data_IF_317298886613
#
_entry.id   IF_317298886613
#
_cell.length_a   1.000
_cell.length_b   1.000
_cell.length_c   1.000
_cell.angle_alpha   90.00
_cell.angle_beta   90.00
_cell.angle_gamma   90.00
#
_symmetry.space_group_name_H-M   'P 1'
#
loop_
_entity.id
_entity.type
_entity.pdbx_description
1 polymer ?
#
# COMPACT_ATOMS: atom_id res chain seq x y z
N UNK A 1 39.28 -17.01 34.57
CA UNK A 1 38.57 -16.45 33.29
C UNK A 1 37.21 -15.91 33.07
N UNK A 2 37.06 -14.53 33.35
CA UNK A 2 35.55 -14.06 33.76
C UNK A 2 35.12 -14.44 31.87
N UNK A 3 33.83 -15.00 32.00
CA UNK A 3 33.37 -15.25 31.09
C UNK A 3 33.10 -13.90 30.05
N UNK A 4 33.30 -14.11 28.73
CA UNK A 4 33.43 -12.89 27.69
C UNK A 4 32.16 -12.45 27.35
N UNK A 5 31.56 -11.33 28.06
CA UNK A 5 30.39 -11.07 27.60
C UNK A 5 30.05 -10.26 26.32
N UNK A 6 28.85 -10.93 25.39
CA UNK A 6 28.69 -10.49 24.39
C UNK A 6 27.12 -9.32 24.59
N UNK A 7 26.64 -8.90 23.40
CA UNK A 7 26.28 -8.00 23.19
C UNK A 7 25.14 -8.51 22.25
N UNK A 8 23.53 -8.87 22.26
CA UNK A 8 23.20 -8.32 20.69
C UNK A 8 21.35 -7.67 20.96
N UNK A 9 21.04 -6.87 20.20
CA UNK A 9 19.81 -6.20 20.20
C UNK A 9 18.73 -7.42 19.60
N UNK A 10 17.34 -7.21 19.95
CA UNK A 10 16.37 -7.76 19.38
C UNK A 10 15.51 -7.06 18.70
N UNK A 11 15.36 -6.55 17.65
CA UNK A 11 14.35 -5.77 17.45
C UNK A 11 13.40 -6.49 16.54
N UNK A 12 11.82 -6.38 16.33
CA UNK A 12 10.99 -7.05 16.02
C UNK A 12 10.85 -6.95 14.41
N UNK A 13 10.98 -8.06 14.13
CA UNK A 13 10.76 -7.77 12.05
C UNK A 13 9.42 -7.57 11.61
N UNK A 14 8.77 -8.00 12.38
CA UNK A 14 6.88 -8.43 12.19
C UNK A 14 6.56 -6.43 12.01
N UNK A 15 6.80 -5.54 13.52
CA UNK A 15 6.68 -4.02 13.21
C UNK A 15 6.92 -3.14 12.35
N UNK A 16 7.76 -3.48 11.61
CA UNK A 16 8.01 -3.12 9.95
C UNK A 16 6.90 -3.59 9.25
N UNK A 17 7.04 -4.98 8.67
CA UNK A 17 5.79 -5.37 8.04
C UNK A 17 4.31 -5.05 8.39
N UNK A 18 3.60 -4.62 9.36
CA UNK A 18 2.83 -4.27 10.10
C UNK A 18 2.57 -3.18 9.91
N UNK A 19 3.46 -1.89 9.67
CA UNK A 19 3.41 -0.79 9.29
C UNK A 19 3.52 -0.31 7.97
N UNK A 20 4.24 -1.36 6.88
CA UNK A 20 4.17 -1.47 5.67
C UNK A 20 2.81 -1.62 5.28
N UNK A 21 1.84 -2.28 6.07
CA UNK A 21 0.45 -3.09 5.75
C UNK A 21 -0.58 -2.11 5.79
N UNK A 22 -0.16 -1.25 7.25
CA UNK A 22 -0.89 0.18 7.26
C UNK A 22 -0.64 1.16 6.12
N UNK A 23 0.46 1.21 5.42
CA UNK A 23 0.41 2.00 3.93
C UNK A 23 -0.66 2.03 2.98
N UNK A 24 -1.01 0.37 2.66
CA UNK A 24 -2.23 -0.16 1.89
C UNK A 24 -3.45 -0.42 2.53
N UNK A 25 -3.55 -0.29 3.88
CA UNK A 25 -4.63 -1.07 4.89
C UNK A 25 -6.19 -0.82 4.43
N UNK A 26 -6.33 0.29 3.43
CA UNK A 26 -7.47 -0.20 2.59
C UNK A 26 -7.28 -0.60 0.90
N UNK A 27 -6.69 -0.94 0.53
CA UNK A 27 -6.43 -1.90 -0.43
C UNK A 27 -7.27 -2.54 -1.25
N UNK A 28 -8.39 -3.27 -0.38
CA UNK A 28 -9.37 -3.89 -1.00
C UNK A 28 -10.26 -2.92 -1.52
N UNK A 29 -10.43 -1.27 -1.35
CA UNK A 29 -11.10 -0.45 -1.56
C UNK A 29 -10.53 0.28 -2.77
N UNK A 30 -9.45 0.48 -3.16
CA UNK A 30 -8.55 0.43 -4.09
C UNK A 30 -7.73 -0.33 -4.73
N UNK A 31 -7.92 -0.86 -5.56
CA UNK A 31 -7.19 -2.08 -6.84
C UNK A 31 -5.68 -1.55 -7.40
N UNK A 32 -5.51 -0.32 -7.31
CA UNK A 32 -4.60 0.03 -8.06
C UNK A 32 -3.40 1.02 -7.16
N UNK A 33 -3.91 1.76 -6.37
CA UNK A 33 -3.02 3.04 -5.88
C UNK A 33 -3.65 3.37 -4.46
N UNK A 34 -2.92 2.73 -3.51
CA UNK A 34 -3.77 3.28 -1.96
C UNK A 34 -4.20 4.96 -1.89
N UNK A 35 -5.07 5.13 -0.82
CA UNK A 35 -4.97 6.24 -0.58
C UNK A 35 -3.55 7.13 0.09
N UNK A 36 -2.84 6.31 0.90
CA UNK A 36 -1.82 7.05 1.46
C UNK A 36 -0.58 7.46 0.01
N UNK A 37 -0.71 6.18 -0.99
CA UNK A 37 0.11 6.83 -2.25
C UNK A 37 -0.14 7.69 -3.25
N UNK A 38 -1.65 7.74 -3.28
CA UNK A 38 -2.21 9.22 -4.06
C UNK A 38 -2.05 10.53 -3.24
N UNK A 39 -2.26 10.38 -1.95
CA UNK A 39 -1.92 11.58 -1.61
C UNK A 39 -0.43 12.41 -1.65
N UNK A 40 0.82 11.03 -1.03
CA UNK A 40 1.91 11.73 -0.91
C UNK A 40 2.84 11.71 -2.04
N UNK A 41 2.19 10.97 -2.99
CA UNK A 41 2.74 11.60 -4.92
C UNK A 41 2.60 13.23 -4.74
N UNK A 42 1.35 13.38 -5.02
CA UNK A 42 1.35 14.91 -5.12
C UNK A 42 1.80 16.05 -3.80
N UNK A 43 3.00 15.22 -3.00
CA UNK A 43 3.30 16.18 -1.85
C UNK A 43 4.74 16.08 -2.37
N UNK A 44 5.27 17.23 -1.43
CA UNK A 44 7.03 16.99 -1.98
C UNK A 44 7.75 17.29 -0.70
N UNK A 45 8.44 16.11 0.16
CA UNK A 45 9.66 16.51 1.03
C UNK A 45 11.06 17.03 0.02
N UNK A 46 11.37 18.04 1.03
CA UNK A 46 12.70 18.88 0.37
C UNK A 46 12.59 18.47 -1.41
N UNK A 47 11.80 18.55 -1.95
CA UNK A 47 11.91 19.01 -3.45
C UNK A 47 11.58 17.13 -3.97
N UNK A 48 11.88 16.27 -3.12
CA UNK A 48 11.34 15.37 -3.83
C UNK A 48 10.55 14.81 -3.76
N UNK A 49 8.96 13.21 -4.54
CA UNK A 49 8.21 13.04 -4.28
C UNK A 49 8.28 12.37 -2.42
N UNK A 50 7.07 12.94 -1.52
CA UNK A 50 6.97 12.26 -0.75
C UNK A 50 6.89 11.28 0.00
N UNK A 51 5.90 10.00 -1.24
CA UNK A 51 5.66 8.50 -1.54
C UNK A 51 7.29 8.12 -1.58
N UNK A 52 7.97 8.52 -2.69
CA UNK A 52 9.45 7.96 -2.53
C UNK A 52 9.91 7.90 -1.62
N UNK A 53 9.81 8.69 -1.01
CA UNK A 53 10.59 8.98 0.91
C UNK A 53 10.17 8.00 1.81
N UNK A 54 8.83 7.72 1.87
CA UNK A 54 8.03 7.01 2.56
C UNK A 54 8.59 5.26 2.29
N UNK A 55 8.67 5.04 0.56
CA UNK A 55 9.26 3.65 0.04
C UNK A 55 10.62 3.29 0.71
N UNK A 56 11.30 4.36 0.18
CA UNK A 56 13.11 4.30 0.71
C UNK A 56 12.80 4.08 2.57
N UNK A 57 12.62 4.80 3.11
CA UNK A 57 12.57 4.56 4.19
C UNK A 57 12.09 3.12 5.04
N UNK A 58 10.84 2.92 4.51
CA UNK A 58 10.33 1.38 4.94
C UNK A 58 11.14 0.32 4.28
N UNK A 59 12.38 0.10 3.46
CA UNK A 59 13.75 -0.57 2.92
C UNK A 59 14.33 -0.35 3.66
N UNK A 60 14.92 0.50 4.02
CA UNK A 60 16.04 0.70 4.63
C UNK A 60 16.16 0.14 6.28
N UNK A 61 14.16 0.45 6.67
CA UNK A 61 14.26 0.04 8.18
C UNK A 61 14.60 -1.31 8.03
N UNK A 62 13.95 -2.14 6.85
CA UNK A 62 13.92 -3.28 7.01
C UNK A 62 15.24 -4.34 6.78
N UNK A 63 15.55 -3.75 5.79
CA UNK A 63 16.96 -4.22 5.54
C UNK A 63 17.92 -4.07 6.76
N UNK A 64 17.82 -2.91 7.80
CA UNK A 64 18.91 -2.44 8.42
C UNK A 64 18.26 -3.28 9.77
N UNK A 65 17.03 -3.58 10.08
CA UNK A 65 16.54 -4.16 11.32
C UNK A 65 17.17 -5.88 11.02
N UNK A 66 16.89 -6.52 9.87
CA UNK A 66 17.68 -7.90 10.13
C UNK A 66 19.30 -7.76 9.89
N UNK A 67 20.16 -6.56 9.56
CA UNK A 67 20.97 -6.55 9.92
C UNK A 67 21.69 -6.58 11.41
N UNK A 68 20.54 -5.97 11.95
CA UNK A 68 21.42 -5.21 13.67
C UNK A 68 20.81 -7.00 14.55
N UNK A 69 19.55 -7.03 13.74
CA UNK A 69 19.26 -8.40 15.03
C UNK A 69 20.47 -9.58 14.81
N UNK A 70 21.42 -9.73 12.96
CA UNK A 70 22.18 -10.73 13.33
C UNK A 70 23.88 -10.15 13.85
N UNK A 71 23.60 -8.93 14.52
CA UNK A 71 24.89 -8.63 15.15
C UNK A 71 25.48 -9.15 16.22
N UNK A 72 26.84 -9.56 16.82
CA UNK A 72 26.78 -10.00 18.27
C UNK A 72 28.31 -8.98 18.27
N UNK A 73 28.22 -8.11 19.39
CA UNK A 73 29.27 -7.08 20.20
C UNK A 73 29.49 -7.35 21.21
N UNK A 74 30.81 -6.89 21.44
CA UNK A 74 31.42 -7.38 22.42
C UNK A 74 32.70 -7.60 21.91
N UNK A 75 33.53 -8.15 23.30
CA UNK A 75 35.55 -8.44 22.91
C UNK A 75 35.24 -9.92 22.79
N UNK A 76 35.87 -9.83 21.60
CA UNK A 76 35.70 -11.35 20.38
C UNK A 76 37.64 -11.18 20.41
N UNK A 77 38.11 -12.25 19.84
CA UNK A 77 39.90 -12.85 19.91
C UNK A 77 39.84 -11.77 18.91
N UNK A 78 39.22 -11.09 17.97
CA UNK A 78 39.83 -10.65 16.61
C UNK A 78 38.73 -9.32 16.36
N UNK A 79 37.68 -9.14 17.71
CA UNK A 79 36.67 -8.03 17.36
C UNK A 79 37.29 -6.64 18.01
N UNK A 80 37.10 -5.95 17.26
CA UNK A 80 37.72 -3.98 17.53
C UNK A 80 36.53 -3.72 18.16
N UNK A 81 36.71 -2.41 18.73
CA UNK A 81 35.37 -1.69 18.47
C UNK A 81 34.94 -1.38 17.24
N UNK A 82 35.18 -1.35 16.13
CA UNK A 82 35.38 -1.23 14.87
C UNK A 82 33.51 -1.33 14.70
N UNK A 83 33.24 -2.49 15.47
CA UNK A 83 31.85 -3.85 15.89
C UNK A 83 30.67 -2.66 16.21
N UNK A 84 31.09 -1.90 16.79
CA UNK A 84 30.25 -1.01 17.70
C UNK A 84 29.97 0.17 17.04
N UNK A 85 31.08 0.70 15.92
CA UNK A 85 31.26 1.76 15.29
C UNK A 85 29.52 1.24 14.00
N UNK A 86 29.87 0.06 13.46
CA UNK A 86 29.11 0.06 12.40
C UNK A 86 27.57 -0.49 12.92
N UNK A 87 27.27 -0.85 14.17
CA UNK A 87 25.90 -1.08 14.84
C UNK A 87 25.80 0.31 14.81
N UNK A 88 26.14 1.57 15.44
CA UNK A 88 25.88 2.88 15.69
C UNK A 88 25.38 3.44 14.45
N UNK A 89 26.24 3.28 13.01
CA UNK A 89 25.75 4.09 11.94
C UNK A 89 24.25 3.54 11.57
N UNK A 90 24.52 2.23 11.50
CA UNK A 90 23.71 1.12 11.08
C UNK A 90 22.33 1.59 11.78
N UNK A 91 22.23 1.75 13.31
CA UNK A 91 21.05 1.76 13.90
C UNK A 91 20.26 3.12 13.71
N UNK A 92 21.65 4.20 13.68
CA UNK A 92 20.80 5.74 13.00
C UNK A 92 20.26 5.57 12.01
N UNK A 93 20.74 4.83 10.73
CA UNK A 93 19.80 4.34 9.62
C UNK A 93 17.97 4.04 9.92
N UNK A 94 18.08 3.69 10.80
CA UNK A 94 16.83 3.48 11.41
C UNK A 94 16.38 3.90 12.07
N UNK A 95 16.65 4.65 12.71
CA UNK A 95 16.14 6.30 13.75
C UNK A 95 15.80 7.13 13.03
N UNK A 96 16.66 7.81 12.32
CA UNK A 96 16.85 8.33 11.17
C UNK A 96 15.31 8.76 10.11
N UNK A 97 15.55 7.19 9.89
CA UNK A 97 14.08 6.92 9.20
C UNK A 97 12.97 6.82 9.64
N UNK A 98 12.41 6.78 10.52
CA UNK A 98 11.97 6.79 11.63
C UNK A 98 11.05 8.30 11.99
N UNK A 99 12.51 8.88 11.86
CA UNK A 99 12.25 10.53 12.04
C UNK A 99 11.51 10.82 10.77
N UNK A 100 12.00 10.50 9.65
CA UNK A 100 11.35 10.99 8.79
C UNK A 100 10.29 10.84 8.06
N UNK A 101 9.73 9.07 8.55
CA UNK A 101 8.40 9.20 8.32
C UNK A 101 7.63 9.95 9.01
N UNK A 102 8.24 9.95 10.29
CA UNK A 102 7.10 10.95 11.43
C UNK A 102 6.72 12.29 10.86
N UNK A 103 7.85 13.02 9.90
CA UNK A 103 7.79 14.21 9.80
C UNK A 103 7.27 14.59 8.15
N UNK A 104 7.49 13.73 7.34
CA UNK A 104 6.37 12.85 6.14
C UNK A 104 4.81 12.94 6.34
N UNK A 105 4.73 12.11 7.56
CA UNK A 105 3.48 12.21 7.59
C UNK A 105 2.29 12.93 8.70
N UNK A 106 3.52 13.89 8.87
CA UNK A 106 2.75 14.96 9.79
C UNK A 106 2.89 14.14 11.78
N UNK A 107 3.57 13.64 11.93
CA UNK A 107 3.13 12.75 13.38
C UNK A 107 4.40 13.82 14.53
N UNK A 108 3.74 14.61 15.44
CA UNK A 108 4.30 15.12 16.41
C UNK A 108 5.10 14.24 17.53
N UNK A 109 6.58 14.48 17.21
CA UNK A 109 7.46 13.35 18.30
C UNK A 109 8.15 14.18 19.38
N UNK A 110 8.17 15.59 19.44
CA UNK A 110 8.29 16.14 20.81
C UNK A 110 8.59 15.69 21.89
N UNK A 111 7.85 15.09 22.29
CA UNK A 111 7.82 14.84 23.83
C UNK A 111 8.77 13.73 23.85
N UNK A 112 8.86 12.35 22.73
CA UNK A 112 9.49 11.43 22.38
C UNK A 112 11.26 12.09 22.03
N UNK A 113 11.03 12.62 21.63
CA UNK A 113 12.73 13.51 21.40
C UNK A 113 13.06 14.16 22.60
N UNK A 114 12.37 14.62 23.44
CA UNK A 114 12.63 15.31 25.15
C UNK A 114 13.05 13.97 26.30
N UNK A 115 12.83 12.68 25.77
CA UNK A 115 12.57 11.79 26.40
C UNK A 115 14.14 11.59 26.98
N UNK A 116 14.86 11.55 28.69
CA UNK A 116 15.85 11.25 29.13
C UNK A 116 15.72 9.80 29.84
N UNK A 117 14.91 8.72 29.35
CA UNK A 117 14.78 7.76 30.57
C UNK A 117 15.78 6.41 29.72
N UNK A 118 16.13 6.59 28.71
CA UNK A 118 17.40 4.76 28.56
C UNK A 118 18.45 5.87 29.09
N UNK A 119 19.27 7.18 28.93
CA UNK A 119 20.51 7.60 29.09
C UNK A 119 20.61 7.82 30.48
N UNK A 120 19.24 8.62 31.30
CA UNK A 120 19.62 9.76 31.63
C UNK A 120 20.10 11.35 31.91
N UNK A 121 21.13 11.20 30.87
CA UNK A 121 21.57 12.22 29.79
C UNK A 121 20.69 13.82 29.77
N UNK A 122 20.78 14.55 30.56
CA UNK A 122 20.30 16.03 30.46
C UNK A 122 20.83 17.15 29.91
N UNK A 123 22.43 16.32 29.84
CA UNK A 123 23.20 17.40 29.57
C UNK A 123 23.42 18.64 30.76
N UNK A 124 24.70 19.59 30.18
CA UNK A 124 25.09 20.91 31.38
C UNK A 124 24.20 21.70 30.85
N UNK A 125 23.37 21.84 30.18
CA UNK A 125 22.17 23.24 29.96
C UNK A 125 20.95 22.69 30.10
N UNK A 126 20.81 21.31 30.66
CA UNK A 126 19.46 20.95 30.48
C UNK A 126 18.68 20.49 29.26
N UNK A 127 19.23 20.90 28.57
CA UNK A 127 18.28 20.89 27.18
C UNK A 127 19.17 19.05 26.61
N UNK A 128 19.57 18.39 27.07
CA UNK A 128 20.33 16.74 26.72
C UNK A 128 18.58 16.44 26.47
N UNK A 129 18.69 15.05 25.89
CA UNK A 129 17.59 14.25 25.84
C UNK A 129 18.12 13.06 25.43
N UNK A 130 17.54 11.30 25.08
CA UNK A 130 18.39 10.33 24.88
C UNK A 130 18.09 10.38 23.36
N UNK A 131 17.56 11.17 22.69
CA UNK A 131 18.39 11.35 21.23
C UNK A 131 19.41 11.78 20.75
N UNK A 132 19.87 12.77 21.69
CA UNK A 132 20.81 13.91 21.29
C UNK A 132 21.96 13.27 21.88
N UNK A 133 21.85 12.41 23.09
CA UNK A 133 22.80 11.59 23.41
C UNK A 133 23.36 10.66 22.78
N UNK A 134 22.25 9.92 22.32
CA UNK A 134 22.77 8.93 20.97
C UNK A 134 23.48 9.17 19.72
N UNK A 135 22.84 10.37 19.43
CA UNK A 135 23.53 11.57 18.45
C UNK A 135 24.65 12.19 19.10
N UNK A 136 25.54 12.16 20.07
CA UNK A 136 26.68 12.50 20.62
C UNK A 136 27.51 11.67 20.55
N UNK A 137 27.50 9.85 21.27
CA UNK A 137 27.89 8.62 21.23
C UNK A 137 28.10 8.56 19.82
N UNK A 138 27.23 8.77 18.45
CA UNK A 138 27.72 8.40 16.91
C UNK A 138 28.52 9.40 16.55
N UNK A 139 28.74 10.55 17.12
CA UNK A 139 29.50 11.58 16.87
C UNK A 139 30.80 11.35 17.33
N UNK A 140 30.91 11.22 18.51
CA UNK A 140 32.15 10.61 19.04
C UNK A 140 32.76 9.36 18.65
N UNK A 141 32.14 8.63 18.33
CA UNK A 141 32.69 7.14 18.15
C UNK A 141 32.92 7.18 16.47
N UNK A 142 31.91 7.22 15.81
CA UNK A 142 31.50 7.14 14.22
C UNK A 142 31.87 7.68 13.41
N UNK A 143 31.45 8.69 13.08
CA UNK A 143 30.82 9.99 12.21
C UNK A 143 32.24 10.74 12.25
N UNK A 144 32.49 11.40 13.45
CA UNK A 144 34.22 12.51 13.62
C UNK A 144 35.00 11.56 14.25
N UNK A 145 35.37 10.43 14.27
CA UNK A 145 36.41 9.81 15.07
C UNK A 145 38.01 10.53 15.28
N UNK A 146 38.52 11.87 14.44
CA UNK A 146 39.22 12.09 14.71
C UNK A 146 39.27 13.59 15.64
N UNK A 147 38.06 14.70 14.94
CA UNK A 147 37.91 15.77 15.67
C UNK A 147 36.64 16.27 15.46
N UNK A 148 35.58 16.52 17.00
CA UNK A 148 34.85 17.25 16.47
C UNK A 148 34.54 18.26 17.52
N UNK A 149 33.67 18.93 17.00
CA UNK A 149 33.15 20.44 18.01
C UNK A 149 31.63 20.30 18.48
N UNK A 150 31.08 19.02 17.57
CA UNK A 150 29.52 19.02 17.93
C UNK A 150 29.12 18.48 19.59
N UNK A 151 28.00 19.10 20.14
CA UNK A 151 27.28 19.15 20.88
C UNK A 151 27.95 20.28 22.62
N UNK A 152 29.17 20.54 22.19
CA UNK A 152 29.79 21.46 22.90
C UNK A 152 28.60 22.38 23.60
N UNK A 153 28.55 22.56 24.85
CA UNK A 153 27.79 23.17 25.85
C UNK A 153 26.33 22.46 26.11
N UNK A 154 26.21 20.95 25.31
CA UNK A 154 25.04 20.25 25.90
C UNK A 154 25.92 18.44 26.52
N UNK A 155 26.84 18.10 25.90
CA UNK A 155 27.44 17.03 26.69
C UNK A 155 28.79 17.08 27.12
N UNK A 156 29.68 17.85 26.62
CA UNK A 156 31.33 18.94 26.50
C UNK A 156 31.25 20.37 26.98
N UNK A 157 32.28 20.76 27.24
CA UNK A 157 32.86 22.65 27.68
C UNK A 157 33.77 22.64 26.66
N UNK A 158 34.50 21.75 26.49
CA UNK A 158 35.97 21.75 25.29
C UNK A 158 35.10 22.04 24.08
N UNK A 159 36.29 22.74 23.58
CA UNK A 159 35.55 23.43 21.87
C UNK A 159 36.52 22.43 21.14
N UNK A 160 37.12 21.60 21.31
CA UNK A 160 37.29 20.81 20.44
C UNK A 160 37.66 19.16 21.56
N UNK A 161 37.23 18.08 20.45
CA UNK A 161 37.00 16.97 20.93
C UNK A 161 37.95 16.05 19.92
N UNK A 162 38.61 15.41 20.51
CA UNK A 162 40.15 14.93 18.99
C UNK A 162 40.44 13.55 19.67
N UNK A 163 40.73 12.39 18.83
CA UNK A 163 40.80 10.97 18.83
C UNK A 163 40.39 10.40 19.77
N UNK A 164 39.05 10.05 19.81
CA UNK A 164 38.53 8.82 20.88
C UNK A 164 39.53 7.60 20.64
N UNK A 165 39.43 7.12 21.60
CA UNK A 165 40.01 6.27 21.71
C UNK A 165 38.81 4.98 22.65
N UNK A 166 38.34 3.92 21.64
CA UNK A 166 37.44 2.86 21.94
C UNK A 166 37.92 1.48 22.07
N UNK A 167 37.75 0.97 24.05
CA UNK A 167 37.58 0.27 24.31
C UNK A 167 36.73 -0.93 24.83
N UNK A 168 36.28 -2.04 24.52
CA UNK A 168 35.54 -2.65 25.48
C UNK A 168 35.99 -2.92 26.34
N UNK A 169 35.30 -2.82 27.46
CA UNK A 169 35.41 -3.15 28.60
C UNK A 169 35.05 -4.18 29.28
N UNK A 170 33.98 -4.86 29.23
CA UNK A 170 33.43 -6.29 29.53
C UNK A 170 33.99 -7.34 28.88
N UNK A 171 34.64 -8.08 29.95
CA UNK A 171 35.29 -9.14 29.20
C UNK A 171 37.10 -9.01 29.79
N UNK A 172 37.09 -7.84 30.19
CA UNK A 172 38.76 -7.27 30.29
C UNK A 172 39.17 -7.01 31.54
N UNK A 173 40.88 -6.98 31.73
CA UNK A 173 41.09 -6.24 32.76
C UNK A 173 40.79 -4.60 33.46
N UNK A 174 40.13 -3.97 32.22
CA UNK A 174 39.38 -2.82 32.54
C UNK A 174 38.42 -2.63 33.48
N UNK A 175 37.47 -3.85 33.19
CA UNK A 175 36.53 -4.16 34.73
C UNK A 175 36.50 -3.47 35.84
N UNK A 176 38.23 -3.64 36.43
CA UNK A 176 38.15 -3.60 37.83
C UNK A 176 38.73 -1.43 37.59
N UNK A 177 38.42 -1.00 36.57
CA UNK A 177 38.75 0.30 36.49
C UNK A 177 37.47 1.09 36.17
N UNK A 178 36.75 0.27 35.35
CA UNK A 178 35.73 1.13 34.77
C UNK A 178 34.23 0.36 34.81
N UNK A 179 33.56 0.84 35.42
CA UNK A 179 32.07 -0.10 35.26
C UNK A 179 31.10 0.04 34.63
N UNK A 180 31.47 0.19 33.26
CA UNK A 180 30.60 0.22 31.69
C UNK A 180 31.27 -1.25 30.73
N UNK A 181 30.41 -1.12 29.36
CA UNK A 181 30.35 -2.56 28.75
C UNK A 181 31.84 -1.76 27.72
N UNK A 182 31.22 -0.39 27.15
CA UNK A 182 32.51 0.20 26.22
C UNK A 182 32.75 1.45 26.82
N UNK A 183 34.35 2.00 26.85
CA UNK A 183 34.60 3.25 26.93
C UNK A 183 35.53 4.14 26.11
N UNK A 184 34.94 5.33 25.66
CA UNK A 184 35.72 6.14 24.80
C UNK A 184 36.51 6.72 25.30
N UNK A 185 37.80 7.59 25.90
CA UNK A 185 38.44 8.28 26.20
C UNK A 185 38.70 9.54 24.52
N UNK A 186 38.52 10.40 25.27
CA UNK A 186 38.74 11.31 23.91
C UNK A 186 39.53 12.62 24.66
N UNK A 187 40.46 13.18 23.33
CA UNK A 187 41.48 14.24 23.96
C UNK A 187 40.81 15.71 23.69
N UNK A 188 40.81 16.69 24.57
CA UNK A 188 40.30 17.87 24.77
C UNK A 188 41.13 18.94 24.92
N UNK A 189 41.11 19.78 24.37
CA UNK A 189 41.43 21.67 24.14
C UNK A 189 41.70 22.12 25.66
N UNK A 190 41.55 21.71 26.74
CA UNK A 190 41.58 22.25 27.98
C UNK A 190 42.80 22.03 29.19
N UNK A 191 43.45 22.98 29.66
CA UNK A 191 44.34 23.48 30.32
C UNK A 191 43.99 22.36 31.20
N UNK A 192 45.37 21.45 31.52
CA UNK A 192 45.28 20.50 32.66
C UNK A 192 43.87 19.47 33.06
N UNK A 193 43.57 19.12 31.71
CA UNK A 193 42.89 18.43 31.31
C UNK A 193 43.55 16.87 30.80
N UNK A 194 42.92 16.19 30.89
CA UNK A 194 43.95 14.35 30.83
C UNK A 194 42.69 14.03 29.81
N UNK A 195 41.74 14.34 29.34
CA UNK A 195 41.02 14.03 28.23
C UNK A 195 39.45 14.03 29.16
N UNK A 196 38.10 13.32 27.92
CA UNK A 196 37.20 13.25 28.52
C UNK A 196 37.08 11.76 28.36
N UNK A 197 36.03 11.12 29.51
CA UNK A 197 35.71 9.79 29.68
C UNK A 197 34.29 9.71 29.28
N UNK A 198 33.87 9.03 28.52
CA UNK A 198 32.23 8.62 28.25
C UNK A 198 32.67 7.05 28.52
N UNK A 199 31.49 6.94 29.81
CA UNK A 199 31.10 5.20 29.81
C UNK A 199 29.99 4.73 28.62
N UNK A 200 29.65 3.93 27.84
CA UNK A 200 28.87 3.28 27.44
C UNK A 200 28.51 1.62 27.92
N UNK A 201 26.86 1.87 28.33
CA UNK A 201 26.16 0.74 28.54
C UNK A 201 25.06 0.18 27.37
N UNK A 202 25.55 -0.60 27.01
CA UNK A 202 25.11 -1.36 25.77
C UNK A 202 22.99 -1.47 26.38
N UNK A 203 23.08 -1.96 27.42
CA UNK A 203 21.57 -2.08 27.85
C UNK A 203 20.40 -0.79 27.62
N UNK A 204 21.56 0.22 27.47
CA UNK A 204 20.65 1.61 27.65
C UNK A 204 20.65 2.18 25.69
N UNK A 205 21.81 1.67 25.26
CA UNK A 205 21.93 2.13 23.72
C UNK A 205 20.73 0.94 23.62
N UNK A 206 20.79 -0.34 23.28
CA UNK A 206 19.29 -0.99 23.21
C UNK A 206 17.90 -0.58 23.52
N UNK A 207 18.24 -0.33 24.66
CA UNK A 207 16.70 0.21 25.43
C UNK A 207 16.20 1.62 24.49
N UNK A 208 17.28 2.53 23.97
CA UNK A 208 16.78 3.51 23.13
C UNK A 208 16.39 3.16 21.81
N UNK A 209 17.09 2.28 20.67
CA UNK A 209 17.14 1.99 19.77
C UNK A 209 15.37 1.07 19.78
N UNK A 210 15.45 0.66 20.51
CA UNK A 210 14.20 -0.52 20.75
C UNK A 210 12.67 0.81 20.91
N UNK A 211 13.16 1.57 21.79
CA UNK A 211 11.78 2.57 22.59
C UNK A 211 11.91 2.95 20.66
N UNK A 212 12.97 3.98 20.36
CA UNK A 212 12.79 4.67 19.15
C UNK A 212 11.50 3.72 17.86
N UNK A 213 12.41 2.48 17.69
CA UNK A 213 11.94 1.58 16.81
C UNK A 213 10.61 1.51 17.33
N UNK A 214 9.64 1.42 18.07
CA UNK A 214 8.42 1.06 18.88
C UNK A 214 7.56 2.04 18.24
N UNK A 215 8.02 3.40 17.77
CA UNK A 215 7.21 4.41 17.39
C UNK A 215 6.86 4.21 16.21
N UNK A 216 7.08 3.69 15.53
CA UNK A 216 6.32 2.89 14.32
C UNK A 216 5.23 2.68 14.24
N UNK A 217 4.37 2.48 15.42
CA UNK A 217 2.86 1.75 15.81
C UNK A 217 2.39 3.33 15.79
N UNK A 218 3.01 4.06 16.55
CA UNK A 218 2.65 5.41 16.26
C UNK A 218 1.91 6.23 15.27
N UNK A 219 2.93 5.92 14.37
CA UNK A 219 2.88 6.43 12.88
C UNK A 219 1.93 5.68 12.30
N UNK A 220 2.23 4.36 12.42
CA UNK A 220 0.93 3.33 11.72
C UNK A 220 -0.37 3.93 12.07
N UNK A 221 -0.60 3.78 13.44
CA UNK A 221 -2.07 4.47 14.06
C UNK A 221 -2.40 5.58 13.16
N UNK A 222 -1.26 6.93 12.93
CA UNK A 222 -1.62 7.81 11.96
C UNK A 222 -1.85 7.77 11.09
N UNK A 223 -1.19 7.01 10.10
CA UNK A 223 -2.07 6.60 8.85
C UNK A 223 -3.68 6.05 8.39
N UNK A 224 -4.00 4.92 9.78
CA UNK A 224 -4.79 4.36 9.54
C UNK A 224 -5.78 5.77 10.00
N UNK A 225 -5.71 6.83 11.00
CA UNK A 225 -6.40 7.39 10.84
C UNK A 225 -6.79 8.23 10.02
N UNK A 226 -5.42 8.91 9.15
CA UNK A 226 -5.55 9.59 7.77
C UNK A 226 -6.70 8.85 6.87
N UNK A 227 -6.38 7.60 6.78
CA UNK A 227 -7.25 6.75 5.40
C UNK A 227 -8.61 6.74 5.87
N UNK A 228 -9.07 6.24 7.17
CA UNK A 228 -10.65 6.63 7.76
C UNK A 228 -11.17 7.98 7.52
N UNK A 229 -10.12 8.87 8.11
CA UNK A 229 -10.90 10.31 7.93
C UNK A 229 -11.15 10.91 6.54
N UNK A 230 -10.25 10.32 5.35
CA UNK A 230 -10.57 10.12 4.01
C UNK A 230 -11.81 9.62 3.47
N UNK A 231 -12.20 8.68 4.24
CA UNK A 231 -13.31 7.55 3.83
C UNK A 231 -14.83 8.67 4.14
N UNK A 232 -14.29 8.99 5.60
CA UNK A 232 -15.23 9.93 5.99
C UNK A 232 -15.48 11.24 4.84
N UNK A 233 -14.55 11.72 4.97
CA UNK A 233 -14.91 12.68 4.12
C UNK A 233 -15.40 12.71 2.60
N UNK A 234 -15.00 11.63 1.82
CA UNK A 234 -16.21 10.96 0.62
C UNK A 234 -17.17 10.23 1.18
N UNK A 235 -17.60 9.75 2.28
CA UNK A 235 -18.73 9.39 2.78
C UNK A 235 -19.73 10.32 2.83
N UNK A 236 -19.45 12.12 2.88
CA UNK A 236 -19.90 12.93 3.12
C UNK A 236 -20.46 13.53 1.80
N UNK A 237 -19.37 13.39 1.15
CA UNK A 237 -19.78 14.03 -0.67
C UNK A 237 -20.98 13.18 -1.24
N UNK A 238 -22.10 13.50 -1.18
CA UNK A 238 -23.27 12.77 -2.33
C UNK A 238 -22.84 12.52 -3.47
N UNK A 239 -23.11 11.00 -3.86
CA UNK A 239 -22.53 10.91 -5.20
C UNK A 239 -23.63 11.42 -6.08
N UNK A 240 -23.42 12.02 -7.18
CA UNK A 240 -24.20 12.63 -7.95
C UNK A 240 -25.32 11.92 -8.46
N UNK A 241 -26.51 12.22 -8.34
CA UNK A 241 -27.90 11.54 -8.97
C UNK A 241 -27.60 12.01 -10.46
N UNK A 242 -28.09 10.79 -10.96
CA UNK A 242 -28.64 11.85 -12.60
C UNK A 242 -29.41 12.60 -12.48
N UNK A 243 -29.21 13.64 -13.63
CA UNK A 243 -30.15 14.77 -13.95
C UNK A 243 -30.98 14.17 -14.90
N UNK A 244 -32.32 15.25 -14.81
CA UNK A 244 -33.90 14.85 -15.50
C UNK A 244 -33.04 14.97 -16.92
N UNK A 245 -32.59 15.76 -17.53
CA UNK A 245 -32.34 16.00 -19.05
C UNK A 245 -30.95 15.07 -19.85
N UNK A 246 -29.88 14.59 -18.50
CA UNK A 246 -29.20 13.65 -18.94
C UNK A 246 -29.22 12.56 -19.52
N UNK A 247 -28.31 12.34 -20.91
CA UNK A 247 -28.47 10.69 -20.84
C UNK A 247 -27.56 9.81 -20.37
N UNK A 248 -27.60 8.91 -20.11
CA UNK A 248 -27.18 7.62 -19.54
C UNK A 248 -25.73 7.39 -19.64
N UNK A 249 -25.40 7.36 -21.13
CA UNK A 249 -23.87 7.71 -21.22
C UNK A 249 -23.06 8.36 -20.40
N UNK A 250 -23.69 9.78 -20.72
CA UNK A 250 -23.43 10.88 -19.80
C UNK A 250 -23.18 11.10 -18.10
N UNK A 251 -24.37 10.20 -17.81
CA UNK A 251 -23.85 9.72 -16.33
C UNK A 251 -23.15 8.60 -16.03
N UNK A 252 -22.85 7.77 -16.79
CA UNK A 252 -21.79 6.74 -16.63
C UNK A 252 -20.50 7.27 -16.83
N UNK A 253 -20.25 8.47 -17.77
CA UNK A 253 -19.11 9.05 -17.97
C UNK A 253 -18.53 10.23 -16.33
N UNK A 254 -19.52 10.86 -15.74
CA UNK A 254 -19.53 11.28 -14.74
C UNK A 254 -19.52 10.40 -13.18
N UNK A 255 -20.11 9.03 -13.50
CA UNK A 255 -19.37 8.03 -12.37
C UNK A 255 -18.52 7.54 -12.37
N UNK A 256 -17.77 7.31 -13.48
CA UNK A 256 -16.11 7.08 -13.46
C UNK A 256 -15.41 8.15 -12.96
N UNK A 257 -15.40 9.57 -13.49
CA UNK A 257 -15.01 10.49 -12.78
C UNK A 257 -15.08 10.36 -11.07
N UNK A 258 -16.12 10.21 -10.30
CA UNK A 258 -16.34 10.04 -8.87
C UNK A 258 -15.83 8.96 -8.87
N UNK A 259 -15.87 7.80 -9.03
CA UNK A 259 -14.67 6.83 -8.95
C UNK A 259 -12.87 6.64 -8.79
N UNK A 260 -12.96 7.46 -10.15
CA UNK A 260 -12.03 7.79 -10.24
C UNK A 260 -11.04 9.04 -8.95
N UNK A 261 -11.76 9.72 -8.51
CA UNK A 261 -11.80 10.32 -7.32
C UNK A 261 -11.50 9.80 -6.06
N UNK A 262 -12.42 8.78 -5.85
CA UNK A 262 -12.50 8.51 -4.49
C UNK A 262 -11.50 6.74 -4.58
N UNK A 263 -11.68 6.25 -5.34
CA UNK A 263 -10.99 4.97 -5.21
C UNK A 263 -9.49 5.07 -6.25
N UNK A 264 -9.34 6.12 -7.09
CA UNK A 264 -8.05 5.79 -7.92
C UNK A 264 -8.00 5.05 -8.83
N UNK A 265 -9.01 4.26 -9.21
CA UNK A 265 -8.70 3.56 -10.30
C UNK A 265 -9.41 4.38 -11.34
N UNK A 266 -8.37 3.37 -12.47
CA UNK A 266 -8.81 4.04 -14.31
C UNK A 266 -9.80 2.64 -14.61
N UNK A 267 -10.84 2.49 -14.12
CA UNK A 267 -12.06 1.45 -15.03
C UNK A 267 -12.61 1.49 -15.71
N UNK A 268 -11.84 2.06 -17.09
CA UNK A 268 -11.87 2.42 -18.25
C UNK A 268 -12.79 1.85 -18.97
N UNK A 269 -12.25 0.62 -19.12
CA UNK A 269 -12.95 -0.47 -19.90
C UNK A 269 -14.11 -0.81 -19.63
N UNK A 270 -14.46 -0.74 -18.20
CA UNK A 270 -15.98 -1.11 -17.39
C UNK A 270 -17.11 -0.10 -17.54
N UNK A 271 -16.85 0.87 -17.75
CA UNK A 271 -17.55 1.76 -17.45
C UNK A 271 -17.69 2.25 -19.46
N UNK A 272 -16.49 2.28 -20.39
CA UNK A 272 -16.82 2.45 -21.63
C UNK A 272 -18.01 0.81 -22.13
N UNK A 273 -17.18 -0.16 -21.66
CA UNK A 273 -18.23 -1.26 -22.26
C UNK A 273 -19.84 -0.53 -21.79
N UNK A 274 -20.15 -0.15 -19.92
CA UNK A 274 -21.42 0.08 -20.05
C UNK A 274 -21.92 0.56 -20.74
N UNK A 275 -21.36 2.48 -21.58
CA UNK A 275 -21.81 2.81 -22.24
C UNK A 275 -22.06 2.04 -23.27
N UNK A 276 -21.52 1.50 -24.13
CA UNK A 276 -21.47 0.78 -25.51
C UNK A 276 -22.92 -0.32 -24.67
N UNK A 277 -23.18 -0.30 -24.22
CA UNK A 277 -24.01 -1.34 -23.83
C UNK A 277 -25.02 -0.37 -24.08
N UNK A 278 -25.63 0.75 -22.78
CA UNK A 278 -26.75 1.28 -22.79
C UNK A 278 -26.93 2.30 -23.72
N UNK A 279 -26.22 2.41 -24.94
CA UNK A 279 -26.36 3.27 -26.56
C UNK A 279 -26.40 2.22 -26.95
N UNK A 280 -26.33 1.12 -27.23
CA UNK A 280 -26.71 -0.16 -28.32
C UNK A 280 -28.09 -0.22 -28.40
N UNK A 281 -28.27 0.14 -30.48
CA UNK A 281 -30.10 -0.17 -30.51
C UNK A 281 -29.32 -1.26 -31.66
N UNK A 282 -30.37 -2.46 -31.12
CA UNK A 282 -29.95 -3.59 -32.43
C UNK A 282 -30.43 -3.39 -33.77
N UNK A 283 -29.82 -3.54 -34.97
CA UNK A 283 -30.78 -3.46 -36.11
C UNK A 283 -32.23 -3.78 -36.73
N UNK A 284 -31.87 -5.61 -35.86
CA UNK A 284 -32.93 -6.01 -36.14
C UNK A 284 -33.95 -6.12 -34.63
N UNK A 285 -35.15 -5.96 -35.13
CA UNK A 285 -36.10 -5.71 -34.04
C UNK A 285 -36.52 -6.68 -33.20
N UNK A 286 -36.38 -7.56 -33.50
CA UNK A 286 -36.65 -9.10 -33.39
C UNK A 286 -35.64 -9.55 -31.81
N UNK A 287 -34.28 -8.71 -31.68
CA UNK A 287 -33.34 -8.86 -30.54
C UNK A 287 -34.00 -7.57 -29.62
N UNK A 288 -34.95 -7.01 -29.62
CA UNK A 288 -35.03 -5.42 -28.49
C UNK A 288 -35.15 -5.75 -27.05
N UNK A 289 -35.77 -7.09 -27.02
CA UNK A 289 -36.30 -7.75 -25.59
C UNK A 289 -35.37 -7.81 -24.96
N UNK A 290 -34.27 -8.84 -25.77
CA UNK A 290 -33.17 -9.61 -24.88
C UNK A 290 -31.87 -7.96 -24.95
N UNK A 291 -31.61 -7.32 -25.49
CA UNK A 291 -31.27 -6.06 -25.72
C UNK A 291 -31.48 -4.98 -24.57
N UNK A 292 -33.24 -5.16 -24.35
CA UNK A 292 -33.53 -3.76 -23.08
C UNK A 292 -33.20 -4.57 -21.78
N UNK A 293 -33.33 -6.54 -22.21
CA UNK A 293 -33.19 -7.02 -20.54
C UNK A 293 -31.43 -7.10 -19.77
N UNK A 294 -30.73 -6.98 -21.03
CA UNK A 294 -29.27 -6.87 -20.59
C UNK A 294 -28.90 -5.66 -20.07
N UNK A 295 -29.72 -4.66 -21.05
CA UNK A 295 -29.39 -3.15 -20.35
C UNK A 295 -29.93 -2.48 -18.88
N UNK A 296 -30.74 -3.37 -18.66
CA UNK A 296 -31.43 -3.69 -17.18
C UNK A 296 -30.54 -4.06 -16.15
N UNK A 297 -29.93 -5.22 -16.75
CA UNK A 297 -28.66 -5.90 -15.64
C UNK A 297 -27.83 -4.63 -15.52
N UNK A 298 -27.07 -4.03 -16.27
CA UNK A 298 -25.98 -3.03 -16.36
C UNK A 298 -26.16 -1.89 -15.77
N UNK A 299 -28.13 -1.50 -15.88
CA UNK A 299 -28.35 -0.40 -14.67
C UNK A 299 -28.56 -1.16 -13.45
N UNK A 300 -28.57 -2.02 -12.97
CA UNK A 300 -28.38 -2.93 -11.93
C UNK A 300 -26.87 -2.45 -11.47
N UNK A 301 -26.45 -3.48 -12.14
CA UNK A 301 -24.79 -3.24 -11.50
C UNK A 301 -24.22 -2.05 -11.31
N UNK A 302 -24.46 -1.03 -12.50
CA UNK A 302 -24.55 0.18 -11.87
C UNK A 302 -25.07 0.97 -10.49
N UNK A 303 -26.36 0.68 -10.39
CA UNK A 303 -27.08 0.66 -9.30
C UNK A 303 -25.60 0.35 -8.00
N UNK A 304 -25.75 -0.79 -7.39
CA UNK A 304 -24.50 -1.49 -7.27
C UNK A 304 -23.51 -0.51 -7.02
N UNK A 305 -22.96 0.08 -7.67
CA UNK A 305 -21.69 0.75 -7.97
C UNK A 305 -21.66 1.94 -7.65
N UNK A 306 -23.36 2.19 -7.02
CA UNK A 306 -23.45 3.81 -6.66
C UNK A 306 -23.15 3.50 -5.29
N UNK A 307 -23.46 2.40 -4.61
CA UNK A 307 -23.73 2.51 -3.35
C UNK A 307 -22.21 2.09 -2.89
N UNK A 308 -21.44 1.41 -3.42
CA UNK A 308 -19.77 1.14 -3.10
C UNK A 308 -19.32 2.78 -2.91
N UNK A 309 -19.78 3.30 -4.19
CA UNK A 309 -19.26 4.59 -3.93
C UNK A 309 -19.31 5.78 -2.93
N UNK A 310 -21.05 5.94 -2.56
CA UNK A 310 -21.16 6.38 -1.47
C UNK A 310 -20.74 5.90 -0.30
N UNK A 311 -20.98 4.38 -0.16
CA UNK A 311 -20.38 3.63 1.44
C UNK A 311 -19.28 3.95 1.52
N UNK A 312 -18.23 4.05 0.52
CA UNK A 312 -16.58 3.57 0.39
C UNK A 312 -16.18 2.51 0.73
N UNK A 313 -17.21 1.54 1.08
CA UNK A 313 -17.19 0.01 1.49
C UNK A 313 -17.76 -1.00 0.11
N UNK A 314 -17.38 -2.10 -0.14
CA UNK A 314 -17.74 -3.11 -0.60
C UNK A 314 -19.11 -3.97 -0.38
N UNK A 315 -19.33 -3.24 1.38
CA UNK A 315 -19.99 -4.30 2.37
C UNK A 315 -21.50 -3.86 1.83
N UNK A 316 -21.46 -2.84 1.16
CA UNK A 316 -23.13 -2.55 0.76
C UNK A 316 -23.43 -3.51 -0.41
N UNK A 317 -22.67 -4.51 -1.30
CA UNK A 317 -22.79 -5.59 -2.32
C UNK A 317 -22.98 -6.56 -1.34
N UNK A 318 -22.37 -6.97 0.00
CA UNK A 318 -22.97 -8.20 0.59
C UNK A 318 -24.09 -8.19 0.79
N UNK A 319 -25.09 -7.15 1.23
CA UNK A 319 -26.75 -6.87 1.42
C UNK A 319 -27.19 -7.73 -0.05
N UNK A 320 -26.48 -7.41 -1.27
CA UNK A 320 -26.98 -8.05 -2.50
C UNK A 320 -26.53 -9.73 -2.42
N UNK A 321 -25.91 -10.23 -1.49
CA UNK A 321 -25.55 -11.54 -1.48
C UNK A 321 -24.29 -11.85 -2.37
N UNK A 322 -23.16 -10.79 -2.33
CA UNK A 322 -21.94 -11.20 -3.34
C UNK A 322 -21.02 -11.33 -2.03
N UNK A 323 -19.96 -12.15 -2.04
CA UNK A 323 -19.18 -12.23 -0.73
C UNK A 323 -17.52 -11.34 -0.84
N UNK A 324 -17.62 -10.95 0.16
CA UNK A 324 -16.34 -10.08 0.52
C UNK A 324 -15.29 -9.59 -0.57
N UNK A 325 -14.76 -10.37 -1.17
CA UNK A 325 -13.50 -10.56 -2.10
C UNK A 325 -14.17 -9.95 -3.24
N UNK A 326 -15.62 -10.54 -3.91
CA UNK A 326 -16.49 -10.03 -4.94
C UNK A 326 -17.25 -8.59 -5.24
N UNK A 327 -15.76 -8.00 -5.80
CA UNK A 327 -16.44 -6.62 -6.05
C UNK A 327 -17.49 -6.78 -7.07
N UNK A 328 -18.20 -4.99 -7.01
CA UNK A 328 -18.94 -4.73 -8.51
C UNK A 328 -18.52 -5.10 -9.15
N UNK A 329 -17.33 -5.05 -9.53
CA UNK A 329 -16.02 -5.46 -10.74
C UNK A 329 -16.56 -7.06 -11.20
N UNK A 330 -16.93 -7.89 -10.12
CA UNK A 330 -17.13 -9.29 -10.64
C UNK A 330 -18.69 -9.32 -11.20
N UNK A 331 -19.20 -8.70 -11.38
CA UNK A 331 -20.35 -8.24 -11.55
C UNK A 331 -20.67 -7.83 -13.05
N UNK A 332 -19.69 -6.97 -13.08
CA UNK A 332 -19.57 -5.91 -14.43
C UNK A 332 -18.68 -6.99 -15.43
N UNK A 333 -18.12 -7.85 -14.96
CA UNK A 333 -16.78 -8.47 -15.44
C UNK A 333 -17.69 -10.01 -16.20
N UNK A 334 -18.79 -9.96 -15.04
CA UNK A 334 -19.57 -11.42 -15.64
C UNK A 334 -20.42 -11.13 -16.50
N UNK A 335 -21.45 -9.94 -16.65
CA UNK A 335 -21.91 -9.81 -17.32
C UNK A 335 -20.93 -9.22 -18.82
N UNK A 336 -19.85 -8.55 -18.68
CA UNK A 336 -19.26 -8.23 -19.89
C UNK A 336 -18.56 -9.58 -20.71
N UNK A 337 -18.42 -10.74 -19.63
CA UNK A 337 -17.53 -11.67 -20.36
C UNK A 337 -18.77 -13.37 -20.17
N UNK A 338 -19.59 -13.38 -19.45
CA UNK A 338 -20.65 -13.95 -19.83
C UNK A 338 -20.02 -15.56 -19.26
N UNK A 339 -19.33 -15.79 -18.50
CA UNK A 339 -18.73 -16.85 -18.33
C UNK A 339 -19.52 -18.09 -17.85
N UNK A 340 -20.71 -18.36 -18.62
CA UNK A 340 -21.68 -19.24 -18.08
C UNK A 340 -20.68 -21.32 -18.38
N UNK A 341 -20.93 -21.96 -17.37
CA UNK A 341 -20.06 -23.29 -17.97
C UNK A 341 -20.97 -24.26 -17.96
N UNK A 342 -22.03 -23.67 -18.63
CA UNK A 342 -23.23 -24.84 -18.89
C UNK A 342 -22.88 -26.03 -19.93
N UNK A 343 -23.24 -26.90 -19.69
CA UNK A 343 -22.92 -28.10 -20.75
C UNK A 343 -23.14 -27.73 -22.28
N UNK A 344 -24.30 -27.35 -22.48
CA UNK A 344 -24.31 -26.47 -24.28
C UNK A 344 -23.03 -25.55 -24.66
N UNK A 345 -22.46 -24.82 -23.77
CA UNK A 345 -21.04 -23.99 -24.32
C UNK A 345 -20.01 -25.08 -24.32
N UNK A 346 -19.89 -26.21 -23.56
CA UNK A 346 -19.00 -27.14 -23.32
C UNK A 346 -18.38 -27.27 -24.98
N UNK A 347 -16.80 -26.70 -24.79
CA UNK A 347 -16.43 -27.54 -26.41
C UNK A 347 -16.08 -26.02 -26.99
N UNK A 348 -16.50 -25.34 -26.58
CA UNK A 348 -16.50 -24.24 -27.39
C UNK A 348 -15.68 -22.88 -26.71
N UNK A 349 -14.73 -23.37 -25.72
CA UNK A 349 -13.87 -22.05 -24.96
C UNK A 349 -12.85 -21.52 -25.89
N UNK A 350 -12.40 -22.48 -26.89
CA UNK A 350 -11.79 -21.40 -27.99
C UNK A 350 -12.37 -20.41 -28.60
N UNK A 351 -13.85 -20.76 -29.02
CA UNK A 351 -14.74 -19.91 -30.18
C UNK A 351 -15.38 -18.50 -29.01
N UNK A 352 -15.41 -19.17 -28.03
CA UNK A 352 -16.14 -18.00 -27.17
C UNK A 352 -14.61 -16.38 -27.07
N UNK A 353 -13.55 -16.93 -26.89
CA UNK A 353 -12.04 -15.99 -27.00
C UNK A 353 -12.23 -15.40 -28.23
N UNK A 354 -12.34 -15.96 -29.26
CA UNK A 354 -12.49 -15.37 -30.27
C UNK A 354 -13.36 -14.47 -31.23
N UNK A 355 -14.63 -14.70 -30.16
CA UNK A 355 -15.48 -13.07 -29.93
C UNK A 355 -15.09 -12.47 -29.80
N UNK A 356 -14.23 -11.58 -28.40
CA UNK A 356 -13.77 -10.74 -28.90
C UNK A 356 -13.14 -9.89 -30.64
N UNK A 357 -12.59 -10.32 -31.22
CA UNK A 357 -12.17 -10.26 -32.38
C UNK A 357 -13.19 -9.14 -33.10
N UNK A 358 -14.64 -9.72 -32.59
CA UNK A 358 -15.49 -8.64 -32.66
C UNK A 358 -15.77 -7.18 -32.50
N UNK A 359 -15.11 -6.32 -31.14
CA UNK A 359 -14.91 -5.51 -30.34
C UNK A 359 -15.28 -4.29 -31.49
N UNK A 360 -13.98 -4.27 -32.56
CA UNK A 360 -14.11 -2.91 -33.21
C UNK A 360 -12.53 -2.80 -33.27
N UNK A 361 -11.83 -3.09 -32.24
CA UNK A 361 -10.63 -2.91 -31.84
C UNK A 361 -9.54 -4.15 -33.07
N UNK A 362 -9.70 -4.77 -33.54
CA UNK A 362 -9.08 -6.04 -33.93
C UNK A 362 -8.98 -5.66 -35.70
N UNK A 363 -8.13 -6.33 -36.12
CA UNK A 363 -8.25 -6.03 -38.13
C UNK A 363 -8.79 -6.71 -38.69
N UNK A 364 -8.88 -6.79 -39.72
CA UNK A 364 -9.84 -7.46 -40.62
C UNK A 364 -9.83 -8.90 -40.52
N UNK A 365 -8.71 -8.95 -40.19
CA UNK A 365 -8.25 -11.20 -40.37
C UNK A 365 -8.67 -11.22 -39.57
N UNK A 366 -8.41 -10.94 -38.37
CA UNK A 366 -9.05 -11.64 -36.63
C UNK A 366 -10.46 -10.95 -37.07
N UNK A 367 -11.22 -10.23 -37.12
CA UNK A 367 -12.51 -9.93 -37.62
C UNK A 367 -13.20 -11.24 -38.16
N UNK A 368 -12.72 -11.47 -39.16
CA UNK A 368 -13.24 -12.18 -39.79
C UNK A 368 -13.40 -13.59 -39.26
N UNK A 369 -12.05 -13.90 -38.53
CA UNK A 369 -11.95 -15.15 -38.09
C UNK A 369 -13.10 -15.33 -36.80
N UNK A 370 -13.63 -13.93 -35.85
CA UNK A 370 -14.25 -13.90 -35.27
C UNK A 370 -16.06 -13.88 -35.72
N UNK A 371 -15.95 -13.81 -36.92
CA UNK A 371 -17.30 -14.01 -37.04
C UNK A 371 -17.60 -15.72 -37.66
N UNK A 372 -16.57 -16.22 -37.77
CA UNK A 372 -16.44 -17.87 -38.59
C UNK A 372 -16.76 -18.70 -37.34
N UNK A 373 -16.15 -18.00 -36.27
CA UNK A 373 -16.04 -18.52 -34.75
C UNK A 373 -17.35 -18.34 -34.04
N UNK A 374 -18.21 -17.22 -34.54
CA UNK A 374 -19.65 -16.63 -33.77
C UNK A 374 -20.45 -17.83 -34.78
N UNK A 375 -20.61 -18.21 -36.59
CA UNK A 375 -21.00 -18.94 -37.02
C UNK A 375 -21.35 -20.25 -36.35
N UNK A 376 -19.98 -20.86 -35.96
CA UNK A 376 -19.72 -22.06 -35.48
C UNK A 376 -20.72 -22.78 -34.28
N UNK A 377 -21.09 -21.25 -33.79
CA UNK A 377 -22.10 -21.51 -32.19
C UNK A 377 -23.36 -20.95 -32.57
N UNK A 378 -23.93 -20.58 -34.09
CA UNK A 378 -25.03 -20.10 -34.26
C UNK A 378 -26.50 -20.85 -33.46
N UNK A 379 -25.85 -22.08 -33.25
CA UNK A 379 -27.05 -22.94 -33.49
C UNK A 379 -27.06 -23.23 -32.20
N UNK A 380 -26.20 -22.49 -31.02
CA UNK A 380 -26.36 -22.34 -29.25
C UNK A 380 -27.14 -20.72 -29.74
N UNK A 381 -26.16 -19.97 -29.13
CA UNK A 381 -26.64 -18.22 -29.20
C UNK A 381 -27.57 -17.90 -29.81
N UNK A 382 -28.02 -18.38 -31.73
CA UNK A 382 -29.06 -18.08 -32.24
C UNK A 382 -30.23 -18.40 -31.69
N UNK A 383 -30.61 -19.02 -30.70
CA UNK A 383 -31.63 -19.35 -29.87
C UNK A 383 -32.45 -17.96 -28.77
N UNK A 384 -30.86 -17.51 -29.02
CA UNK A 384 -31.30 -15.97 -27.76
C UNK A 384 -31.93 -14.83 -28.91
N UNK A 385 -30.75 -14.95 -29.95
CA UNK A 385 -30.96 -13.66 -30.07
C UNK A 385 -30.84 -14.02 -32.32
N UNK A 386 -30.93 -12.79 -32.84
CA UNK A 386 -30.79 -13.08 -34.68
C UNK A 386 -30.15 -12.00 -35.00
N UNK A 387 -28.36 -13.04 -35.47
CA UNK A 387 -27.65 -12.66 -36.05
C UNK A 387 -27.95 -12.35 -37.84
N UNK A 388 -27.86 -11.28 -38.08
CA UNK A 388 -27.45 -10.93 -39.68
C UNK A 388 -25.83 -11.10 -40.22
N UNK A 389 -25.54 -12.06 -40.06
CA UNK A 389 -24.55 -11.82 -40.76
C UNK A 389 -23.63 -11.45 -42.03
N UNK A 390 -24.63 -10.63 -42.89
CA UNK A 390 -24.47 -9.85 -44.00
C UNK A 390 -24.53 -8.35 -43.69
N UNK A 391 -25.17 -7.79 -43.19
CA UNK A 391 -25.37 -6.97 -42.85
C UNK A 391 -24.82 -5.66 -41.24
N UNK A 392 -25.21 -6.89 -40.19
CA UNK A 392 -24.77 -6.29 -39.26
C UNK A 392 -23.46 -6.14 -38.86
N UNK A 393 -22.61 -5.02 -38.12
CA UNK A 393 -21.02 -4.88 -38.17
C UNK A 393 -20.74 -5.56 -37.25
N UNK A 394 -19.42 -5.74 -37.15
CA UNK A 394 -18.32 -6.69 -36.33
C UNK A 394 -19.18 -6.45 -35.10
N UNK A 395 -19.15 -5.09 -34.40
CA UNK A 395 -19.29 -4.15 -33.12
C UNK A 395 -20.96 -4.85 -32.90
N UNK A 396 -21.64 -4.96 -33.65
CA UNK A 396 -23.05 -5.06 -32.84
C UNK A 396 -23.29 -6.74 -33.24
N UNK A 397 -22.72 -7.65 -33.77
CA UNK A 397 -21.98 -8.94 -33.63
C UNK A 397 -21.52 -9.41 -32.30
N UNK A 398 -20.77 -8.62 -31.88
CA UNK A 398 -19.89 -9.10 -31.01
C UNK A 398 -20.64 -8.61 -29.69
N UNK A 399 -21.90 -7.49 -29.96
CA UNK A 399 -22.48 -7.35 -28.54
C UNK A 399 -23.74 -7.94 -28.37
N UNK A 400 -24.81 -8.31 -29.61
CA UNK A 400 -25.59 -9.80 -30.28
C UNK A 400 -24.95 -10.47 -29.10
N UNK A 401 -23.34 -10.76 -29.39
CA UNK A 401 -23.26 -12.95 -28.50
C UNK A 401 -22.69 -12.37 -27.23
N UNK A 402 -22.90 -11.62 -26.81
CA UNK A 402 -22.63 -10.94 -25.02
C UNK A 402 -24.13 -11.20 -25.00
N UNK A 403 -25.18 -10.28 -25.35
CA UNK A 403 -26.36 -10.91 -24.88
C UNK A 403 -26.72 -12.58 -24.89
N UNK A 404 -26.34 -12.93 -25.83
CA UNK A 404 -26.74 -14.18 -26.19
C UNK A 404 -26.15 -14.94 -24.79
N UNK A 405 -25.16 -14.77 -24.79
CA UNK A 405 -24.01 -15.25 -23.86
C UNK A 405 -24.91 -15.35 -22.46
N UNK A 406 -25.59 -13.83 -22.37
CA UNK A 406 -26.04 -13.65 -20.97
C UNK A 406 -27.84 -14.32 -20.88
N UNK A 407 -28.54 -14.30 -22.03
CA UNK A 407 -29.75 -15.18 -21.99
C UNK A 407 -29.73 -16.73 -21.52
N UNK A 408 -28.32 -17.40 -22.05
CA UNK A 408 -27.76 -18.64 -21.46
C UNK A 408 -27.53 -18.67 -20.48
N UNK A 409 -26.91 -17.92 -20.06
CA UNK A 409 -26.76 -17.31 -18.19
C UNK A 409 -28.04 -17.29 -17.56
N UNK A 410 -28.67 -16.90 -17.63
CA UNK A 410 -30.57 -16.83 -17.01
C UNK A 410 -31.02 -18.25 -17.05
N UNK A 411 -30.99 -18.67 -18.52
CA UNK A 411 -31.83 -19.89 -18.34
C UNK A 411 -31.30 -21.17 -17.43
N UNK A 412 -29.93 -21.37 -17.68
CA UNK A 412 -29.15 -22.14 -16.81
C UNK A 412 -29.25 -21.84 -15.10
N UNK A 413 -29.53 -20.87 -14.45
CA UNK A 413 -29.51 -19.99 -13.45
C UNK A 413 -27.83 -19.95 -13.29
N UNK A 414 -27.39 -19.79 -13.99
CA UNK A 414 -25.65 -19.66 -13.55
C UNK A 414 -25.52 -18.42 -12.41
N UNK A 415 -24.38 -18.88 -11.44
CA UNK A 415 -24.70 -17.76 -10.27
C UNK A 415 -23.61 -17.27 -11.15
N UNK A 416 -23.46 -15.94 -10.18
CA UNK A 416 -22.40 -15.24 -10.63
C UNK A 416 -21.20 -15.79 -9.65
N UNK A 417 -21.23 -16.08 -8.80
CA UNK A 417 -20.45 -16.65 -7.64
C UNK A 417 -21.99 -17.64 -7.10
N UNK A 418 -21.18 -18.71 -5.79
CA UNK A 418 -22.46 -19.31 -5.30
C UNK A 418 -23.52 -18.44 -4.37
N UNK A 419 -23.80 -17.40 -4.41
CA UNK A 419 -24.67 -16.59 -3.57
C UNK A 419 -25.41 -15.66 -4.36
N UNK A 420 -25.02 -15.46 -6.06
CA UNK A 420 -26.12 -14.41 -6.59
C UNK A 420 -27.01 -15.23 -7.31
N UNK A 421 -27.55 -15.81 -7.85
CA UNK A 421 -28.68 -16.10 -8.96
C UNK A 421 -28.48 -14.73 -9.87
N UNK A 422 -28.60 -14.78 -11.30
CA UNK A 422 -28.26 -14.09 -12.28
C UNK A 422 -30.09 -13.29 -12.52
N UNK A 423 -30.62 -14.21 -11.99
CA UNK A 423 -32.51 -14.14 -12.10
C UNK A 423 -32.33 -12.90 -10.91
N UNK A 424 -32.15 -12.88 -10.17
CA UNK A 424 -32.32 -11.54 -8.51
C UNK A 424 -31.50 -9.80 -9.30
N UNK A 425 -30.58 -10.15 -10.28
CA UNK A 425 -30.38 -8.83 -11.02
C UNK A 425 -31.63 -8.76 -11.91
N UNK A 426 -32.67 -9.04 -12.31
CA UNK A 426 -33.90 -8.42 -13.31
C UNK A 426 -34.81 -8.23 -12.75
N UNK A 427 -35.30 -8.38 -11.27
CA UNK A 427 -36.39 -8.59 -10.69
C UNK A 427 -36.33 -7.08 -10.43
N UNK A 428 -37.38 -6.26 -11.64
CA UNK A 428 -37.55 -4.62 -10.56
C UNK A 428 -37.93 -5.17 -9.27
N UNK A 429 -37.48 -4.44 -8.47
CA UNK A 429 -37.77 -4.47 -7.20
C UNK A 429 -39.63 -2.99 -7.48
N UNK A 430 -40.21 -3.93 -6.79
CA UNK A 430 -41.46 -3.31 -7.00
C UNK A 430 -41.90 -2.65 -6.01
#
# INVERSE_FOLDING_TARGET
MSERKTFQIHLDPELIEEFNASLDAHEHISEQISFVERTFEKKSYRGIPAWDCICVCVHRIRDTVGYLNSQVLGKMEHGSAFDFINFMNNASVVLDSIDMLAKIIGVDLSQENARTAAFGQIGVNGKGGDKKYFEFLRSLCAVHPVETNRFKDVYHTADIVTCPYLTWVSGSPLEMIWDCDLHAHAFVNEANSWGEDVCVYMDQVFAHIKYRYSLLNKIGCALERFQDGKIEEFRKIPVPARLADETETAYVDRLKGVEAERFGSNNDLVYDFAKAVLSFEPTSPANKTAVERYKNAWRFALDLQLNVLRDMSREGIEHAGINDDDTGWVLFEHLEYCNCRCDELSGFGYNLEKLGYLDGTSGESDAARGRVKLKEMDCILGKHVVFDYENDSDTELYMLSRIALYEIALEHNCEINEAIPLDRCYRPQK
#
